data_IF_589984534225
#
_entry.id   IF_589984534225
#
_cell.length_a   1.000
_cell.length_b   1.000
_cell.length_c   1.000
_cell.angle_alpha   90.00
_cell.angle_beta   90.00
_cell.angle_gamma   90.00
#
_symmetry.space_group_name_H-M   'P 1'
#
loop_
_entity.id
_entity.type
_entity.pdbx_description
1 polymer ?
#
# COMPACT_ATOMS: atom_id res chain seq x y z
N UNK A 1 54.31 14.42 45.16
CA UNK A 1 53.63 13.19 44.41
C UNK A 1 53.08 12.20 45.11
N UNK A 2 51.84 12.70 45.90
CA UNK A 2 51.14 11.59 46.63
C UNK A 2 50.56 10.92 45.14
N UNK A 3 50.99 9.23 45.14
CA UNK A 3 50.16 8.48 44.47
C UNK A 3 48.46 9.00 44.23
N UNK A 4 47.55 8.83 43.51
CA UNK A 4 46.41 9.15 44.11
C UNK A 4 46.13 7.99 44.29
N UNK A 5 45.15 8.20 45.34
CA UNK A 5 44.55 6.72 46.32
C UNK A 5 44.19 5.86 45.78
N UNK A 6 43.19 5.77 44.22
CA UNK A 6 42.95 4.84 43.70
C UNK A 6 44.56 3.78 42.67
N UNK A 7 45.26 5.18 42.44
CA UNK A 7 47.16 4.26 41.91
C UNK A 7 47.88 3.24 43.30
N UNK A 8 47.47 3.97 44.51
CA UNK A 8 47.75 2.78 45.84
C UNK A 8 46.98 1.87 45.65
N UNK A 9 45.89 1.27 45.29
CA UNK A 9 44.87 0.57 45.72
C UNK A 9 45.01 -0.78 44.68
N UNK A 10 45.04 0.14 43.22
CA UNK A 10 45.55 -0.85 42.36
C UNK A 10 47.00 -1.62 42.68
N UNK A 11 47.92 -0.51 43.22
CA UNK A 11 49.52 -1.42 43.58
C UNK A 11 48.59 -2.52 44.70
N UNK A 12 48.15 -2.47 45.62
CA UNK A 12 47.71 -3.43 46.75
C UNK A 12 46.84 -4.63 46.22
N UNK A 13 46.68 -4.81 45.13
CA UNK A 13 45.58 -5.76 44.53
C UNK A 13 43.96 -5.60 44.49
N UNK A 14 43.90 -4.22 45.18
CA UNK A 14 42.30 -4.30 45.68
C UNK A 14 41.81 -3.50 44.43
N UNK A 15 41.57 -4.48 43.21
CA UNK A 15 41.14 -3.37 41.84
C UNK A 15 39.34 -2.90 42.23
N UNK A 16 38.53 -3.71 43.09
CA UNK A 16 37.37 -3.47 43.20
C UNK A 16 36.70 -1.92 43.42
N UNK A 17 37.45 -1.55 44.34
CA UNK A 17 37.75 -0.24 45.04
C UNK A 17 38.87 0.55 44.79
N UNK A 18 39.45 0.13 43.95
CA UNK A 18 39.91 1.34 42.94
C UNK A 18 39.19 1.35 41.61
N UNK A 19 38.63 0.64 40.99
CA UNK A 19 37.96 1.01 39.97
C UNK A 19 36.85 1.76 39.89
N UNK A 20 35.93 1.74 41.00
CA UNK A 20 35.04 2.17 41.66
C UNK A 20 34.81 3.85 42.17
N UNK A 21 36.09 3.98 42.74
CA UNK A 21 36.65 5.50 42.82
C UNK A 21 36.75 6.21 41.66
N UNK A 22 38.01 5.41 40.53
CA UNK A 22 38.12 6.29 39.65
C UNK A 22 36.75 6.13 38.71
N UNK A 23 35.94 5.56 38.51
CA UNK A 23 34.70 5.62 37.82
C UNK A 23 33.78 7.06 38.38
N UNK A 24 33.71 7.61 40.28
CA UNK A 24 33.14 7.98 41.13
C UNK A 24 33.56 9.28 40.24
N UNK A 25 34.97 9.58 40.05
CA UNK A 25 35.61 10.47 39.72
C UNK A 25 36.09 10.71 38.35
N UNK A 26 34.94 10.37 37.54
CA UNK A 26 34.96 10.22 35.98
C UNK A 26 36.39 9.88 35.32
N UNK A 27 37.34 9.13 35.51
CA UNK A 27 38.97 8.89 35.18
C UNK A 27 38.77 8.13 34.03
N UNK A 28 37.96 8.74 32.77
CA UNK A 28 38.09 7.59 31.76
C UNK A 28 39.13 6.70 31.07
N UNK A 29 40.34 7.23 30.58
CA UNK A 29 41.35 6.58 30.51
C UNK A 29 42.40 6.15 31.51
N UNK A 30 42.11 6.39 33.01
CA UNK A 30 42.66 5.61 33.99
C UNK A 30 41.69 4.23 34.32
N UNK A 31 40.37 4.44 34.14
CA UNK A 31 39.58 2.99 33.84
C UNK A 31 39.37 2.04 33.04
N UNK A 32 39.83 2.89 31.46
CA UNK A 32 40.42 2.19 30.56
C UNK A 32 41.56 1.19 30.59
N UNK A 33 42.56 1.92 31.23
CA UNK A 33 44.10 1.06 31.63
C UNK A 33 43.97 0.03 32.77
N UNK A 34 43.15 0.35 33.56
CA UNK A 34 42.46 -0.71 34.85
C UNK A 34 41.71 -1.86 33.92
N UNK A 35 41.23 -1.61 33.03
CA UNK A 35 40.09 -3.00 32.63
C UNK A 35 41.15 -3.89 31.72
N UNK A 36 42.40 -2.96 31.29
CA UNK A 36 43.25 -4.10 30.11
C UNK A 36 43.52 -5.31 31.37
N UNK A 37 43.81 -4.69 32.85
CA UNK A 37 44.49 -5.54 33.53
C UNK A 37 43.84 -6.50 34.01
N UNK A 38 42.43 -6.15 34.01
CA UNK A 38 41.28 -7.46 34.91
C UNK A 38 41.48 -8.83 33.70
N UNK A 39 41.03 -9.82 34.55
CA UNK A 39 41.00 -11.23 33.96
C UNK A 39 39.15 -11.58 33.41
N UNK A 40 39.33 -12.62 32.86
CA UNK A 40 37.88 -12.97 32.40
C UNK A 40 37.06 -12.90 33.26
N UNK A 41 37.89 -13.34 34.51
CA UNK A 41 36.88 -13.67 35.66
C UNK A 41 35.95 -12.91 36.47
N UNK A 42 36.48 -11.63 36.55
CA UNK A 42 35.56 -10.51 36.82
C UNK A 42 34.79 -10.14 35.68
N UNK A 43 34.28 -10.70 35.59
CA UNK A 43 32.67 -10.68 34.49
C UNK A 43 31.53 -9.66 34.97
N UNK A 44 31.96 -9.01 36.25
CA UNK A 44 30.13 -8.32 36.87
C UNK A 44 31.19 -7.22 37.42
N UNK A 45 32.61 -6.98 36.96
CA UNK A 45 33.43 -5.57 37.48
C UNK A 45 33.44 -4.74 35.94
N UNK A 46 34.08 -6.23 35.00
CA UNK A 46 34.07 -5.36 33.67
C UNK A 46 32.93 -5.46 33.14
N UNK A 47 31.40 -5.31 34.00
CA UNK A 47 30.17 -4.86 33.15
C UNK A 47 29.98 -3.56 33.95
N UNK A 48 30.54 -3.47 34.88
CA UNK A 48 30.25 -2.21 35.22
C UNK A 48 31.13 -1.18 34.38
N UNK A 49 32.00 -1.60 34.45
CA UNK A 49 33.31 -0.78 33.50
C UNK A 49 32.99 -0.49 32.10
N UNK A 50 32.02 -1.58 31.45
CA UNK A 50 31.59 -1.19 29.93
C UNK A 50 30.32 -0.41 29.90
N UNK A 51 29.39 0.09 31.19
CA UNK A 51 28.32 0.40 31.18
C UNK A 51 28.78 2.00 31.57
N UNK A 52 29.75 2.21 32.76
CA UNK A 52 30.08 3.34 32.63
C UNK A 52 31.28 3.75 31.17
N UNK A 53 31.91 3.52 29.95
CA UNK A 53 32.37 3.40 29.23
C UNK A 53 31.35 4.18 28.29
N UNK A 54 30.27 3.15 28.01
CA UNK A 54 28.69 3.58 27.10
C UNK A 54 28.63 4.80 27.53
N UNK A 55 28.26 5.16 29.33
CA UNK A 55 27.81 6.46 29.65
C UNK A 55 28.66 8.08 28.91
N UNK A 56 29.97 7.39 28.93
CA UNK A 56 30.89 8.33 28.75
C UNK A 56 30.80 8.45 27.07
N UNK A 57 30.39 8.00 26.09
CA UNK A 57 29.92 7.78 24.70
C UNK A 57 31.76 6.91 24.22
N UNK A 58 32.29 6.06 24.97
CA UNK A 58 33.75 5.53 24.42
C UNK A 58 32.84 4.38 24.29
N UNK A 59 31.93 3.98 22.83
CA UNK A 59 31.42 2.84 22.69
C UNK A 59 32.12 1.54 22.03
N UNK A 60 33.52 1.86 21.32
CA UNK A 60 34.49 0.86 21.08
C UNK A 60 35.07 0.23 22.05
N UNK A 61 35.43 0.73 23.30
CA UNK A 61 36.23 0.44 23.87
C UNK A 61 35.09 -0.33 25.26
N UNK A 62 34.11 -0.25 25.17
CA UNK A 62 32.52 -0.65 25.90
C UNK A 62 32.72 -1.90 25.03
N UNK A 63 32.66 -1.92 23.48
CA UNK A 63 32.16 -3.46 22.88
C UNK A 63 33.13 -4.00 23.12
N UNK A 64 34.78 -3.92 23.28
CA UNK A 64 35.71 -4.37 23.51
C UNK A 64 35.77 -5.16 24.78
N UNK A 65 35.30 -4.69 25.82
CA UNK A 65 34.96 -5.15 27.31
C UNK A 65 33.87 -5.99 27.27
N UNK A 66 32.80 -5.44 26.69
CA UNK A 66 31.59 -6.86 26.61
C UNK A 66 32.10 -8.01 25.60
N UNK A 67 32.74 -7.82 24.66
CA UNK A 67 32.81 -8.94 24.04
C UNK A 67 33.61 -10.00 24.62
N UNK A 68 34.56 -9.10 25.65
CA UNK A 68 35.56 -10.21 26.52
C UNK A 68 34.90 -11.14 27.48
N UNK A 69 33.86 -10.91 27.85
CA UNK A 69 33.15 -10.95 28.75
C UNK A 69 32.08 -12.38 27.87
N UNK A 70 32.07 -12.16 26.80
CA UNK A 70 30.80 -12.41 25.26
C UNK A 70 29.20 -12.14 26.05
N UNK A 71 29.43 -10.92 27.18
CA UNK A 71 27.55 -10.16 26.75
C UNK A 71 27.40 -9.73 25.52
N UNK A 72 26.70 -10.04 24.76
CA UNK A 72 26.40 -9.50 23.73
C UNK A 72 25.37 -9.17 24.15
N UNK A 73 24.02 -9.32 25.02
CA UNK A 73 23.05 -8.66 25.62
C UNK A 73 23.53 -7.21 26.11
N UNK A 74 24.43 -6.61 26.78
CA UNK A 74 25.17 -5.34 27.02
C UNK A 74 25.60 -4.67 25.88
N UNK A 75 26.13 -5.44 25.02
CA UNK A 75 26.56 -4.54 23.78
C UNK A 75 25.16 -4.30 22.65
N UNK A 76 24.17 -4.63 22.83
CA UNK A 76 23.23 -4.48 22.10
C UNK A 76 22.51 -3.19 22.49
N UNK A 77 22.34 -3.77 23.89
CA UNK A 77 21.41 -2.33 24.82
C UNK A 77 22.60 -1.08 24.85
N UNK A 78 23.37 -1.35 24.52
CA UNK A 78 24.65 0.18 24.72
C UNK A 78 24.42 0.58 23.25
N UNK A 79 24.37 0.11 22.10
CA UNK A 79 23.98 0.55 20.86
C UNK A 79 22.83 0.58 20.56
N UNK A 80 21.84 0.48 21.55
CA UNK A 80 20.36 0.57 20.98
C UNK A 80 19.98 2.16 22.03
N UNK A 81 20.51 2.48 22.47
CA UNK A 81 20.46 3.38 23.62
C UNK A 81 21.18 4.66 22.78
N UNK A 82 22.21 4.03 22.44
CA UNK A 82 22.75 5.42 21.52
C UNK A 82 22.46 5.77 20.09
N UNK A 83 21.01 5.14 19.74
CA UNK A 83 20.52 5.13 18.65
C UNK A 83 21.40 4.67 17.20
N UNK A 84 22.80 3.84 17.57
CA UNK A 84 23.82 2.75 16.45
C UNK A 84 23.43 1.89 15.97
N UNK A 85 22.08 1.86 15.27
CA UNK A 85 21.36 1.23 14.41
C UNK A 85 21.96 0.27 14.13
N UNK A 86 22.98 0.85 12.56
CA UNK A 86 23.81 0.01 11.62
C UNK A 86 24.33 -0.66 12.70
N UNK A 87 25.02 -0.97 13.47
CA UNK A 87 26.08 -1.43 14.25
C UNK A 87 25.09 -2.76 15.43
N UNK A 88 23.88 -2.39 15.46
CA UNK A 88 22.81 -2.97 16.39
C UNK A 88 22.41 -4.32 15.27
N UNK A 89 22.44 -3.82 14.32
CA UNK A 89 21.29 -4.31 13.02
C UNK A 89 22.40 -6.02 12.38
N UNK A 90 23.63 -4.77 12.38
CA UNK A 90 24.95 -6.15 12.08
C UNK A 90 25.20 -6.91 12.77
N UNK A 91 25.40 -6.80 14.24
CA UNK A 91 25.38 -7.72 15.35
C UNK A 91 24.46 -8.57 14.92
N UNK A 92 23.14 -8.27 15.14
CA UNK A 92 21.90 -9.27 14.83
C UNK A 92 22.13 -10.66 13.86
N UNK A 93 22.67 -9.74 12.80
CA UNK A 93 22.56 -10.49 11.29
C UNK A 93 23.61 -11.54 11.83
N UNK A 94 24.84 -11.45 12.73
CA UNK A 94 25.51 -12.71 13.11
C UNK A 94 24.78 -13.46 14.05
N UNK A 95 23.91 -13.06 15.09
CA UNK A 95 23.05 -13.70 16.08
C UNK A 95 21.59 -13.73 16.47
N UNK A 96 21.40 -14.48 15.86
CA UNK A 96 19.58 -14.33 15.91
C UNK A 96 18.54 -14.50 16.89
N UNK A 97 19.23 -14.98 18.03
CA UNK A 97 18.69 -15.54 19.40
C UNK A 97 17.93 -13.84 20.13
N UNK A 98 18.67 -12.68 19.83
CA UNK A 98 18.60 -11.56 20.33
C UNK A 98 17.71 -10.49 18.91
N UNK A 99 17.13 -11.10 18.78
CA UNK A 99 16.61 -10.38 17.13
C UNK A 99 15.43 -8.83 17.70
N UNK A 100 14.53 -9.44 19.10
CA UNK A 100 13.46 -8.75 19.77
C UNK A 100 14.27 -7.97 20.47
N UNK A 101 15.52 -8.23 21.41
CA UNK A 101 15.82 -6.58 21.62
C UNK A 101 16.24 -5.66 21.17
N UNK A 102 16.55 -5.39 19.45
CA UNK A 102 16.56 -4.85 18.96
C UNK A 102 16.05 -4.18 17.88
N UNK A 103 15.00 -4.60 17.46
CA UNK A 103 13.96 -4.75 16.31
C UNK A 103 12.90 -3.70 16.90
N UNK A 104 12.33 -4.30 18.33
CA UNK A 104 11.81 -3.70 18.92
C UNK A 104 11.94 -2.26 18.87
N UNK A 105 13.09 -1.92 19.86
CA UNK A 105 13.43 -0.51 20.09
C UNK A 105 13.43 0.08 18.79
N UNK A 106 14.22 -0.46 17.51
CA UNK A 106 13.93 0.22 16.50
C UNK A 106 13.01 0.79 15.96
N UNK A 107 12.03 -0.32 16.02
CA UNK A 107 10.56 -0.54 15.01
C UNK A 107 10.08 0.97 15.75
N UNK A 108 10.24 1.18 17.09
CA UNK A 108 9.49 2.55 17.84
C UNK A 108 10.21 3.81 17.45
N UNK A 109 11.56 3.71 17.21
CA UNK A 109 12.81 4.38 16.45
C UNK A 109 12.22 4.98 15.22
N UNK A 110 11.72 3.80 14.45
CA UNK A 110 11.53 4.16 13.10
C UNK A 110 10.16 5.09 12.93
N UNK A 111 9.14 4.52 14.20
CA UNK A 111 7.66 4.99 14.24
C UNK A 111 7.73 6.75 14.62
N UNK A 112 8.72 6.78 15.68
CA UNK A 112 8.56 8.34 15.87
C UNK A 112 9.00 9.27 14.76
N UNK A 113 10.19 8.47 14.07
CA UNK A 113 10.50 9.80 12.77
C UNK A 113 9.86 9.56 11.19
N UNK A 114 8.62 8.86 11.62
CA UNK A 114 7.91 8.81 10.51
C UNK A 114 7.89 7.69 9.55
N UNK A 115 9.20 7.22 9.32
CA UNK A 115 9.69 5.91 8.84
C UNK A 115 8.62 4.91 8.83
N UNK A 116 7.61 4.77 8.87
CA UNK A 116 6.82 3.35 8.93
C UNK A 116 6.68 2.22 8.36
N UNK A 117 7.22 2.39 6.94
CA UNK A 117 7.14 1.08 6.18
C UNK A 117 8.32 0.34 7.05
N UNK A 118 9.49 0.82 6.95
CA UNK A 118 10.88 0.18 7.75
C UNK A 118 9.95 -0.26 9.15
N UNK A 119 9.17 0.47 10.31
CA UNK A 119 8.84 0.26 11.12
C UNK A 119 8.38 -1.11 11.50
N UNK A 120 7.00 -1.15 10.34
CA UNK A 120 6.30 -2.23 10.52
C UNK A 120 7.40 -3.78 9.66
N UNK A 121 8.13 -3.55 8.70
CA UNK A 121 9.07 -4.40 8.49
C UNK A 121 9.88 -4.72 10.03
N UNK A 122 10.25 -3.64 10.77
CA UNK A 122 11.02 -4.30 11.77
C UNK A 122 10.15 -4.88 13.23
N UNK A 123 8.99 -4.25 12.79
CA UNK A 123 7.74 -4.63 13.93
C UNK A 123 7.91 -5.78 13.56
N UNK A 124 7.29 -7.08 12.52
CA UNK A 124 6.96 -8.17 12.30
C UNK A 124 8.83 -8.99 12.45
N UNK A 125 9.48 -8.43 12.02
CA UNK A 125 11.18 -9.24 12.27
C UNK A 125 11.09 -9.57 14.51
N UNK A 126 10.41 -8.76 14.87
CA UNK A 126 10.68 -8.89 16.13
C UNK A 126 9.44 -9.52 16.89
N UNK A 127 8.61 -10.41 15.63
CA UNK A 127 7.53 -11.05 16.01
C UNK A 127 6.12 -10.55 16.99
N UNK A 128 6.22 -9.36 16.73
CA UNK A 128 5.42 -8.09 17.61
C UNK A 128 3.82 -8.23 16.95
N UNK A 129 3.52 -8.82 15.71
CA UNK A 129 2.55 -8.85 14.72
C UNK A 129 1.00 -8.02 15.80
N UNK A 130 0.47 -7.70 16.76
CA UNK A 130 -0.35 -7.63 17.68
C UNK A 130 0.56 -5.81 17.78
N UNK A 131 1.06 -5.75 18.64
CA UNK A 131 1.53 -4.35 18.13
C UNK A 131 1.50 -3.35 16.86
N UNK A 132 2.36 -3.86 15.82
CA UNK A 132 2.25 -3.53 14.79
C UNK A 132 0.72 -3.49 13.91
N UNK A 133 -0.27 -4.02 14.13
CA UNK A 133 -1.58 -3.87 13.96
C UNK A 133 -2.47 -3.12 14.35
N UNK A 134 -1.52 -2.72 16.25
CA UNK A 134 -2.29 -1.46 16.51
C UNK A 134 -1.60 -0.09 16.23
N UNK A 135 -0.32 -0.07 15.75
CA UNK A 135 0.50 0.86 15.05
C UNK A 135 -0.08 1.41 13.78
N UNK A 136 -0.20 0.26 12.97
CA UNK A 136 -1.11 0.47 11.58
C UNK A 136 -2.19 1.23 11.81
N UNK A 137 -3.31 0.48 12.92
CA UNK A 137 -4.87 1.68 13.05
C UNK A 137 -4.90 2.62 13.37
N UNK A 138 -4.03 3.13 14.60
CA UNK A 138 -3.60 3.98 14.50
C UNK A 138 -2.99 5.75 13.79
N UNK A 139 -2.34 4.92 13.09
CA UNK A 139 -1.59 5.49 12.05
C UNK A 139 -2.49 5.83 10.72
N UNK A 140 -3.16 4.53 10.12
CA UNK A 140 -4.52 4.85 9.68
C UNK A 140 -5.55 6.33 9.95
N UNK A 141 -6.20 5.84 11.19
CA UNK A 141 -7.14 6.72 11.64
C UNK A 141 -6.59 8.68 12.02
N UNK A 142 -4.95 8.56 12.05
CA UNK A 142 -4.28 9.70 12.07
C UNK A 142 -4.17 10.29 10.59
N UNK A 143 -3.81 9.75 9.84
CA UNK A 143 -3.54 9.58 8.17
C UNK A 143 -4.79 10.33 7.84
N UNK A 144 -6.49 9.93 8.11
CA UNK A 144 -7.66 10.39 7.54
C UNK A 144 -8.19 11.23 8.24
N UNK A 145 -7.47 11.87 9.27
CA UNK A 145 -7.62 13.60 10.47
C UNK A 145 -6.85 14.55 9.99
N UNK A 146 -6.06 14.22 9.41
CA UNK A 146 -4.34 15.21 8.95
C UNK A 146 -4.57 15.04 7.21
N UNK A 147 -5.91 14.72 6.63
CA UNK A 147 -5.85 14.59 4.90
C UNK A 147 -4.38 14.60 4.31
N UNK A 148 -3.75 13.30 4.72
CA UNK A 148 -3.02 12.48 3.95
C UNK A 148 -3.38 11.62 3.75
N UNK A 149 -4.46 11.73 2.54
CA UNK A 149 -5.69 10.51 1.91
C UNK A 149 -4.07 9.52 1.09
N UNK A 150 -3.57 9.73 0.34
CA UNK A 150 -2.74 8.66 -0.23
C UNK A 150 -2.04 7.69 1.11
N UNK A 151 -1.59 8.07 1.98
CA UNK A 151 -1.03 7.44 2.97
C UNK A 151 -2.17 6.71 3.90
N UNK A 152 -3.47 7.03 3.85
CA UNK A 152 -4.24 6.55 4.19
C UNK A 152 -5.22 5.37 3.30
N UNK A 153 -4.75 5.30 2.57
CA UNK A 153 -5.28 4.54 1.33
C UNK A 153 -4.10 3.73 1.33
N UNK A 154 -2.53 3.72 1.45
CA UNK A 154 -1.63 2.84 1.55
C UNK A 154 -1.82 2.15 2.53
N UNK A 155 -1.94 2.58 4.19
CA UNK A 155 -2.22 1.97 4.87
C UNK A 155 -3.44 0.99 5.41
N UNK A 156 -4.79 1.34 4.39
CA UNK A 156 -5.96 0.56 4.69
C UNK A 156 -5.31 -1.11 3.84
N UNK A 157 -4.89 -0.51 2.71
CA UNK A 157 -4.07 -1.87 1.82
C UNK A 157 -3.38 -2.30 2.78
N UNK A 158 -2.71 -2.36 3.53
CA UNK A 158 -1.41 -2.74 4.89
C UNK A 158 -2.17 -3.84 5.06
N UNK A 159 -3.50 -2.90 5.57
CA UNK A 159 -4.65 -3.66 6.61
C UNK A 159 -5.17 -4.66 6.53
N UNK A 160 -5.57 -4.27 5.28
CA UNK A 160 -6.49 -5.82 4.21
C UNK A 160 -5.48 -6.77 3.95
N UNK A 161 -3.88 -6.52 4.07
CA UNK A 161 -3.09 -7.63 3.30
C UNK A 161 -2.95 -8.45 4.29
N UNK A 162 -2.65 -7.88 5.93
CA UNK A 162 -3.02 -8.70 7.64
C UNK A 162 -3.85 -9.50 7.24
N UNK A 163 -4.79 -9.06 6.65
CA UNK A 163 -5.93 -9.75 6.71
C UNK A 163 -6.21 -10.97 6.26
N UNK A 164 -5.81 -10.76 4.81
CA UNK A 164 -5.70 -11.38 3.90
C UNK A 164 -4.60 -13.04 4.21
N UNK A 165 -3.56 -12.75 4.75
CA UNK A 165 -2.32 -13.78 5.41
C UNK A 165 -3.15 -14.51 6.28
N UNK A 166 -4.01 -13.83 7.94
CA UNK A 166 -5.00 -13.98 8.64
C UNK A 166 -5.41 -15.34 8.43
N UNK A 167 -6.28 -14.90 7.13
CA UNK A 167 -7.46 -15.62 5.86
C UNK A 167 -6.89 -17.01 5.52
N UNK A 168 -5.44 -16.63 5.10
CA UNK A 168 -4.40 -17.98 4.66
C UNK A 168 -4.57 -19.06 5.44
N UNK A 169 -4.47 -18.77 6.73
CA UNK A 169 -3.87 -19.71 7.72
C UNK A 169 -4.77 -20.49 8.68
N UNK A 170 -6.49 -20.06 8.14
CA UNK A 170 -7.46 -20.27 8.91
C UNK A 170 -8.61 -21.26 8.25
N UNK A 171 -7.75 -22.80 8.43
CA UNK A 171 -8.56 -23.82 7.88
C UNK A 171 -10.29 -23.52 8.12
N UNK A 172 -10.99 -22.50 6.79
CA UNK A 172 -12.11 -23.02 6.44
C UNK A 172 -13.81 -23.16 6.92
N UNK A 173 -13.34 -23.10 8.69
CA UNK A 173 -14.68 -23.93 9.36
C UNK A 173 -15.28 -23.32 10.39
N UNK A 174 -14.82 -21.46 10.52
CA UNK A 174 -15.07 -20.72 11.56
C UNK A 174 -16.41 -19.54 11.17
N UNK A 175 -17.05 -19.26 11.96
CA UNK A 175 -18.20 -18.29 11.97
C UNK A 175 -17.86 -16.75 11.80
N UNK A 176 -16.40 -16.77 11.77
CA UNK A 176 -15.64 -15.37 12.16
C UNK A 176 -15.21 -15.20 11.16
N UNK A 177 -15.40 -16.09 9.95
CA UNK A 177 -14.62 -15.96 8.68
C UNK A 177 -15.40 -14.63 7.88
N UNK A 178 -17.06 -15.15 8.11
CA UNK A 178 -17.98 -13.90 7.69
C UNK A 178 -17.45 -12.33 7.89
N UNK A 179 -16.77 -12.20 9.22
CA UNK A 179 -16.65 -10.95 9.81
C UNK A 179 -15.59 -10.00 9.34
N UNK A 180 -14.33 -10.85 8.94
CA UNK A 180 -12.86 -10.96 8.45
C UNK A 180 -13.07 -10.41 7.12
N UNK A 181 -14.08 -11.18 5.84
CA UNK A 181 -14.43 -10.69 5.18
C UNK A 181 -15.01 -9.27 4.42
N UNK A 182 -15.79 -9.42 5.63
CA UNK A 182 -16.88 -7.84 5.59
C UNK A 182 -15.89 -7.27 5.84
N UNK A 183 -14.58 -7.17 7.01
CA UNK A 183 -13.62 -5.92 7.36
C UNK A 183 -12.81 -5.94 6.17
N UNK A 184 -12.25 -6.92 5.56
CA UNK A 184 -11.28 -6.66 4.42
C UNK A 184 -11.69 -6.23 3.51
N UNK A 185 -13.06 -6.17 2.72
CA UNK A 185 -13.78 -5.68 2.16
C UNK A 185 -14.26 -3.92 2.17
N UNK A 186 -14.05 -3.66 3.36
CA UNK A 186 -14.38 -2.42 4.04
C UNK A 186 -13.26 -1.68 3.87
N UNK A 187 -11.87 -2.54 4.37
CA UNK A 187 -10.38 -1.79 4.44
C UNK A 187 -10.44 -1.16 3.06
N UNK A 188 -10.33 -2.44 1.62
CA UNK A 188 -10.39 -2.27 0.34
C UNK A 188 -11.07 -0.81 -0.35
N UNK A 189 -12.37 -0.81 -0.08
CA UNK A 189 -13.28 0.34 -0.43
C UNK A 189 -12.73 1.11 -0.01
N UNK A 190 -12.39 1.49 1.63
CA UNK A 190 -11.96 2.76 1.76
C UNK A 190 -10.53 3.14 1.23
N UNK A 191 -9.84 2.73 1.13
CA UNK A 191 -8.35 2.33 0.17
C UNK A 191 -8.64 3.20 -0.49
N UNK A 192 -9.64 2.52 -1.85
CA UNK A 192 -9.81 3.18 -3.11
C UNK A 192 -10.39 4.12 -2.75
N UNK A 193 -11.61 4.57 -2.13
CA UNK A 193 -12.12 6.25 -1.96
C UNK A 193 -11.34 6.86 -1.59
N UNK A 194 -9.80 6.85 -0.26
CA UNK A 194 -9.12 7.69 -0.25
C UNK A 194 -8.06 7.98 -1.39
N UNK A 195 -7.65 6.66 -2.32
CA UNK A 195 -6.71 6.62 -3.16
C UNK A 195 -7.17 8.16 -4.38
N UNK A 196 -9.02 7.68 -4.39
CA UNK A 196 -9.45 8.42 -5.42
C UNK A 196 -9.67 9.80 -4.72
N UNK A 197 -9.69 10.63 -3.70
CA UNK A 197 -10.03 11.98 -3.05
C UNK A 197 -8.71 12.44 -2.70
N UNK A 198 -7.57 12.15 -2.77
CA UNK A 198 -6.32 12.65 -2.40
C UNK A 198 -6.14 13.65 -3.84
N UNK A 199 -6.30 13.73 -5.19
CA UNK A 199 -6.19 14.73 -6.01
C UNK A 199 -7.54 15.63 -6.06
N UNK A 200 -8.48 14.84 -5.89
CA UNK A 200 -9.99 15.32 -6.00
C UNK A 200 -9.60 16.54 -4.74
N UNK A 201 -9.10 16.21 -3.30
CA UNK A 201 -8.89 17.17 -2.66
C UNK A 201 -7.84 18.24 -2.70
N UNK A 202 -6.78 18.11 -3.32
CA UNK A 202 -5.89 18.85 -3.74
C UNK A 202 -6.14 19.71 -4.87
N UNK A 203 -7.09 19.48 -5.31
CA UNK A 203 -7.30 20.49 -7.14
C UNK A 203 -8.15 21.52 -6.03
N UNK A 204 -9.27 21.24 -4.99
CA UNK A 204 -9.66 22.53 -4.25
C UNK A 204 -9.23 23.43 -3.32
N UNK A 205 -7.98 22.76 -2.53
CA UNK A 205 -7.09 23.09 -1.80
C UNK A 205 -6.03 23.87 -1.36
N UNK A 206 -5.52 22.99 -2.92
CA UNK A 206 -4.60 23.69 -3.57
C UNK A 206 -4.32 24.67 -4.59
N UNK A 207 -3.21 25.90 -5.20
CA UNK A 207 -3.58 26.55 -5.81
C UNK A 207 -3.46 25.72 -7.55
N UNK A 208 -2.39 24.88 -8.04
CA UNK A 208 -1.97 24.35 -9.06
C UNK A 208 -2.40 23.08 -8.61
N UNK A 209 -2.71 21.88 -9.93
CA UNK A 209 -3.25 20.79 -10.12
C UNK A 209 -1.99 20.11 -10.71
N UNK A 210 -1.72 18.76 -10.11
CA UNK A 210 -0.67 17.91 -10.67
C UNK A 210 -1.55 17.03 -12.11
N UNK A 211 -2.77 16.79 -11.81
CA UNK A 211 -3.73 15.64 -12.56
C UNK A 211 -4.43 16.73 -13.70
N UNK A 212 -4.93 15.76 -14.78
CA UNK A 212 -5.47 16.88 -15.77
C UNK A 212 -6.95 16.50 -15.46
N UNK A 213 -7.79 17.52 -15.86
CA UNK A 213 -9.15 17.88 -15.30
C UNK A 213 -10.17 16.51 -15.88
N UNK A 214 -9.54 15.56 -16.65
CA UNK A 214 -10.42 14.35 -17.24
C UNK A 214 -10.86 13.45 -15.36
N UNK A 215 -8.99 13.01 -15.22
CA UNK A 215 -8.62 12.36 -14.24
C UNK A 215 -9.43 12.86 -12.83
N UNK A 216 -9.48 13.92 -12.91
CA UNK A 216 -10.23 14.71 -11.86
C UNK A 216 -11.90 14.48 -11.55
N UNK A 217 -12.11 14.95 -12.92
CA UNK A 217 -13.68 14.89 -12.99
C UNK A 217 -13.92 13.18 -12.68
N UNK A 218 -13.15 11.92 -13.65
CA UNK A 218 -13.62 10.53 -13.32
C UNK A 218 -13.50 9.89 -11.84
N UNK A 219 -12.74 10.67 -10.89
CA UNK A 219 -12.42 10.45 -9.78
C UNK A 219 -13.56 10.90 -8.71
N UNK A 220 -13.67 12.33 -9.04
CA UNK A 220 -15.02 12.86 -8.61
C UNK A 220 -15.94 12.07 -8.82
N UNK A 221 -16.23 11.54 -9.76
CA UNK A 221 -17.37 10.17 -10.38
C UNK A 221 -17.42 9.69 -9.40
N UNK A 222 -16.31 9.01 -9.53
CA UNK A 222 -16.49 7.27 -8.76
C UNK A 222 -16.19 7.35 -7.10
N UNK A 223 -15.88 8.35 -6.54
CA UNK A 223 -15.97 9.01 -4.97
C UNK A 223 -17.69 9.34 -4.91
N UNK A 224 -18.30 10.04 -5.59
CA UNK A 224 -20.13 10.63 -5.54
C UNK A 224 -20.73 8.86 -5.43
N UNK A 225 -20.28 8.34 -5.94
CA UNK A 225 -20.80 6.98 -6.43
C UNK A 225 -21.22 5.93 -5.02
N UNK A 226 -19.64 5.99 -4.25
CA UNK A 226 -19.22 5.65 -2.85
C UNK A 226 -20.53 6.10 -2.02
N UNK A 227 -20.28 5.37 -1.05
CA UNK A 227 -21.57 5.75 0.14
C UNK A 227 -20.82 6.78 0.74
N UNK A 228 -21.22 7.74 1.87
CA UNK A 228 -20.92 8.54 2.40
C UNK A 228 -19.26 8.16 3.74
N UNK A 229 -18.19 8.25 3.38
CA UNK A 229 -17.02 8.10 4.07
C UNK A 229 -16.46 9.09 4.84
N UNK A 230 -16.02 8.49 5.95
CA UNK A 230 -15.49 9.27 6.96
C UNK A 230 -14.60 10.57 6.42
N UNK A 231 -14.34 12.00 6.74
CA UNK A 231 -13.28 12.57 6.17
C UNK A 231 -13.41 13.14 5.11
N UNK A 232 -14.08 12.31 3.90
CA UNK A 232 -14.28 12.53 2.49
C UNK A 232 -15.44 13.71 2.45
N UNK A 233 -14.90 14.98 2.29
CA UNK A 233 -16.13 15.87 2.06
C UNK A 233 -17.02 15.91 0.56
N UNK A 234 -18.11 15.41 1.15
CA UNK A 234 -19.22 15.62 -0.13
C UNK A 234 -18.89 16.81 -0.73
N UNK A 235 -19.23 17.94 -0.08
CA UNK A 235 -19.15 19.15 -0.50
C UNK A 235 -18.08 19.34 -1.52
N UNK A 236 -16.72 18.81 -1.41
CA UNK A 236 -15.66 18.96 -2.20
C UNK A 236 -16.01 18.14 -3.78
N UNK A 237 -16.33 16.68 -3.29
CA UNK A 237 -16.41 16.05 -4.12
C UNK A 237 -17.84 16.12 -5.64
N UNK A 238 -18.79 16.96 -4.73
CA UNK A 238 -19.60 17.12 -5.79
C UNK A 238 -19.50 18.73 -6.70
N UNK A 239 -18.61 20.04 -5.01
CA UNK A 239 -18.28 20.91 -5.98
C UNK A 239 -17.25 20.90 -7.15
N UNK A 240 -16.12 19.75 -7.65
CA UNK A 240 -15.26 19.49 -8.42
C UNK A 240 -16.37 18.96 -9.57
N UNK A 241 -17.23 18.21 -8.98
CA UNK A 241 -17.88 17.49 -10.04
C UNK A 241 -18.65 18.59 -10.88
N UNK A 242 -19.57 19.44 -10.06
CA UNK A 242 -20.07 20.55 -11.12
C UNK A 242 -19.31 21.39 -11.85
N UNK A 243 -18.11 22.05 -11.27
CA UNK A 243 -16.81 22.45 -11.95
C UNK A 243 -16.17 22.40 -13.05
N UNK A 244 -15.93 21.06 -13.09
CA UNK A 244 -15.58 20.09 -14.16
C UNK A 244 -16.88 19.52 -15.15
N UNK A 245 -18.24 19.60 -14.96
CA UNK A 245 -18.90 19.36 -15.36
C UNK A 245 -19.40 20.35 -16.43
N UNK A 246 -19.44 21.74 -15.87
CA UNK A 246 -19.81 22.90 -16.50
C UNK A 246 -18.41 22.80 -17.61
N UNK A 247 -17.28 22.83 -17.04
CA UNK A 247 -16.35 23.07 -18.71
C UNK A 247 -16.41 21.96 -19.70
N UNK A 248 -16.44 21.06 -19.52
CA UNK A 248 -16.87 19.56 -20.28
C UNK A 248 -18.13 19.55 -21.27
N UNK A 249 -18.98 20.66 -21.09
CA UNK A 249 -20.75 20.54 -21.24
C UNK A 249 -21.24 19.41 -21.07
N UNK A 250 -20.84 18.44 -19.68
CA UNK A 250 -21.41 18.26 -19.05
C UNK A 250 -22.77 18.62 -17.85
N UNK A 251 -23.79 19.09 -18.84
CA UNK A 251 -24.25 20.47 -18.18
C UNK A 251 -25.94 19.50 -17.29
N UNK A 252 -26.70 17.89 -17.69
CA UNK A 252 -27.32 17.33 -17.14
C UNK A 252 -26.41 16.67 -15.39
N UNK A 253 -25.43 16.30 -15.70
CA UNK A 253 -24.21 15.92 -14.58
C UNK A 253 -23.94 17.14 -13.40
N UNK A 254 -24.04 18.40 -14.30
CA UNK A 254 -23.20 19.33 -13.02
C UNK A 254 -25.04 20.13 -12.34
N UNK A 255 -26.24 19.34 -13.13
CA UNK A 255 -27.25 20.34 -12.61
C UNK A 255 -27.68 19.25 -11.07
N UNK A 256 -27.23 17.85 -11.14
CA UNK A 256 -27.16 16.54 -10.41
C UNK A 256 -26.21 17.07 -9.18
N UNK A 257 -25.00 17.64 -9.31
CA UNK A 257 -24.19 17.94 -8.57
C UNK A 257 -24.58 18.93 -7.59
N UNK A 258 -25.40 20.31 -8.09
CA UNK A 258 -25.92 21.33 -7.91
C UNK A 258 -27.08 21.01 -6.54
N UNK A 259 -27.81 20.03 -7.30
CA UNK A 259 -28.88 19.84 -6.01
C UNK A 259 -28.98 18.92 -4.88
N UNK A 260 -27.09 18.02 -5.25
CA UNK A 260 -26.39 17.56 -4.04
C UNK A 260 -26.12 18.89 -3.17
N UNK A 261 -25.11 20.04 -3.91
CA UNK A 261 -24.79 21.08 -2.70
C UNK A 261 -25.53 21.39 -2.29
N UNK A 262 -26.42 21.74 -2.37
CA UNK A 262 -28.17 22.44 -2.01
C UNK A 262 -28.69 21.42 -0.96
N UNK A 263 -28.91 20.66 -0.92
CA UNK A 263 -28.72 19.84 0.30
C UNK A 263 -28.19 19.62 1.42
N UNK A 264 -26.25 19.86 1.02
CA UNK A 264 -25.57 20.08 2.01
C UNK A 264 -24.74 21.40 2.91
N UNK A 265 -24.55 21.03 4.06
CA UNK A 265 -24.02 22.62 4.48
C UNK A 265 -22.58 22.85 3.75
N UNK A 266 -22.76 24.16 2.77
CA UNK A 266 -21.55 24.78 2.29
C UNK A 266 -20.82 25.08 2.76
N UNK A 267 -19.67 25.70 3.01
CA UNK A 267 -18.43 26.77 3.67
C UNK A 267 -19.20 28.05 2.52
N UNK A 268 -19.26 29.55 3.34
CA UNK A 268 -19.44 30.54 3.04
C UNK A 268 -18.39 30.79 1.49
N UNK A 269 -16.99 30.65 1.64
CA UNK A 269 -16.36 30.28 0.41
C UNK A 269 -16.99 30.14 -1.11
N UNK A 270 -17.49 28.94 -0.53
CA UNK A 270 -17.77 28.12 -1.70
C UNK A 270 -19.63 28.72 -2.30
N UNK A 271 -20.36 29.16 -1.30
CA UNK A 271 -21.75 29.45 -1.74
C UNK A 271 -22.00 30.50 -3.18
N UNK A 272 -21.36 31.28 -2.91
CA UNK A 272 -21.42 32.75 -4.29
C UNK A 272 -20.81 32.08 -5.85
N UNK A 273 -19.78 30.80 -5.19
CA UNK A 273 -19.65 30.36 -6.35
C UNK A 273 -20.83 29.22 -7.14
N UNK A 274 -21.44 28.29 -5.93
CA UNK A 274 -22.70 27.98 -6.52
C UNK A 274 -23.56 28.41 -6.71
N UNK A 275 -24.06 29.45 -6.58
CA UNK A 275 -25.24 30.58 -7.15
C UNK A 275 -24.56 30.72 -8.03
N UNK A 276 -23.66 31.48 -8.49
CA UNK A 276 -23.60 32.05 -10.16
C UNK A 276 -23.56 30.61 -10.77
N UNK A 277 -22.67 29.71 -10.36
CA UNK A 277 -22.76 28.79 -11.43
C UNK A 277 -24.43 27.56 -11.17
N UNK A 278 -25.51 27.83 -10.37
CA UNK A 278 -26.79 27.59 -10.58
C UNK A 278 -27.32 28.18 -12.05
N UNK A 279 -27.10 29.95 -11.53
CA UNK A 279 -27.57 30.52 -12.39
C UNK A 279 -27.33 30.01 -14.13
N UNK A 280 -26.16 30.16 -14.28
CA UNK A 280 -25.16 29.32 -15.26
C UNK A 280 -26.27 28.56 -15.90
N UNK A 281 -26.09 27.39 -14.94
CA UNK A 281 -26.35 25.61 -15.81
C UNK A 281 -28.35 26.31 -16.18
N UNK A 282 -29.05 26.77 -15.23
CA UNK A 282 -30.17 26.75 -15.78
C UNK A 282 -30.52 27.58 -17.21
N UNK A 283 -29.48 28.41 -18.14
CA UNK A 283 -29.48 28.57 -18.88
C UNK A 283 -29.14 27.85 -20.21
N UNK A 284 -28.71 27.00 -19.76
CA UNK A 284 -27.58 25.23 -20.25
C UNK A 284 -28.79 24.20 -20.61
N UNK A 285 -28.92 23.20 -22.13
CA UNK A 285 -29.20 22.19 -22.92
C UNK A 285 -29.50 21.08 -21.53
N UNK A 286 -30.52 20.27 -21.42
CA UNK A 286 -30.35 19.27 -19.96
C UNK A 286 -29.85 18.39 -20.66
N UNK A 287 -28.51 18.03 -21.57
CA UNK A 287 -27.51 17.19 -21.91
C UNK A 287 -26.51 17.21 -21.54
N UNK A 288 -25.56 15.64 -21.55
CA UNK A 288 -24.50 15.09 -20.55
C UNK A 288 -23.75 15.18 -22.60
N UNK A 289 -22.43 15.74 -22.44
CA UNK A 289 -21.50 15.47 -23.64
C UNK A 289 -21.44 13.69 -23.62
N UNK A 290 -21.67 13.04 -24.61
CA UNK A 290 -21.23 12.09 -24.92
C UNK A 290 -20.25 11.51 -24.55
N UNK A 291 -19.05 11.99 -24.64
CA UNK A 291 -17.63 11.39 -24.24
C UNK A 291 -17.04 10.97 -23.57
N UNK A 292 -17.59 12.12 -22.20
CA UNK A 292 -17.79 11.55 -20.79
C UNK A 292 -18.85 10.30 -20.05
N UNK A 293 -19.52 10.07 -20.94
CA UNK A 293 -20.28 8.84 -20.26
C UNK A 293 -20.27 7.49 -20.29
N UNK A 294 -19.61 7.04 -19.17
CA UNK A 294 -19.71 5.56 -19.45
C UNK A 294 -20.05 4.37 -20.09
N UNK A 295 -19.47 3.94 -21.09
CA UNK A 295 -19.74 3.33 -22.12
C UNK A 295 -19.69 1.34 -20.96
N UNK A 296 -20.64 0.59 -21.32
CA UNK A 296 -20.97 -0.74 -21.16
C UNK A 296 -20.17 -1.33 -22.13
N UNK A 297 -18.93 -2.05 -21.77
CA UNK A 297 -18.42 -3.20 -22.67
C UNK A 297 -19.34 -4.27 -22.89
N UNK A 298 -19.78 -4.44 -22.12
CA UNK A 298 -20.77 -6.27 -22.08
C UNK A 298 -21.88 -5.80 -23.25
N UNK A 299 -22.62 -4.42 -23.13
CA UNK A 299 -24.04 -4.56 -23.83
C UNK A 299 -24.13 -3.29 -24.88
N UNK A 300 -23.04 -2.09 -24.36
CA UNK A 300 -22.65 -1.16 -25.99
C UNK A 300 -23.58 0.36 -25.01
N UNK A 301 -24.38 0.12 -24.28
CA UNK A 301 -24.90 1.25 -23.43
C UNK A 301 -24.21 2.42 -23.07
N UNK A 302 -24.34 3.19 -23.15
CA UNK A 302 -23.98 4.62 -22.83
C UNK A 302 -24.70 4.57 -21.48
N UNK A 303 -23.83 4.78 -20.16
CA UNK A 303 -24.82 4.74 -19.21
C UNK A 303 -24.87 6.27 -18.10
N UNK A 304 -25.72 6.82 -17.58
CA UNK A 304 -25.84 8.49 -16.59
C UNK A 304 -24.21 8.52 -15.85
N UNK A 305 -23.64 9.71 -16.04
CA UNK A 305 -22.78 9.92 -15.69
C UNK A 305 -22.36 9.79 -14.11
N UNK A 306 -23.52 10.02 -13.22
CA UNK A 306 -24.24 9.89 -12.05
C UNK A 306 -25.43 8.03 -11.69
N UNK A 307 -25.24 7.30 -12.54
CA UNK A 307 -25.68 6.25 -12.66
C UNK A 307 -25.30 5.09 -11.93
N UNK A 308 -24.31 4.93 -11.31
CA UNK A 308 -23.89 3.70 -10.13
C UNK A 308 -22.39 2.85 -10.64
N UNK A 309 -21.85 2.24 -10.38
CA UNK A 309 -20.54 1.28 -10.54
C UNK A 309 -21.15 0.12 -11.50
N UNK A 310 -22.30 0.18 -11.69
CA UNK A 310 -23.00 -0.93 -12.89
C UNK A 310 -23.59 -0.14 -13.64
N UNK A 311 -23.33 -0.86 -14.85
CA UNK A 311 -24.71 -0.77 -16.40
C UNK A 311 -25.91 -0.60 -15.55
N UNK A 312 -27.04 0.36 -15.93
CA UNK A 312 -28.34 0.86 -15.98
C UNK A 312 -29.30 -0.29 -16.60
N UNK A 313 -28.55 -1.06 -18.11
CA UNK A 313 -28.91 -1.92 -18.46
C UNK A 313 -28.88 -3.62 -17.94
N UNK A 314 -27.74 -3.79 -18.19
CA UNK A 314 -27.34 -5.14 -17.74
C UNK A 314 -26.81 -5.42 -16.12
N UNK A 315 -26.57 -4.77 -15.72
CA UNK A 315 -26.25 -4.27 -14.37
C UNK A 315 -24.79 -5.14 -14.25
N UNK A 316 -24.17 -5.21 -15.52
CA UNK A 316 -22.55 -5.27 -15.31
C UNK A 316 -21.65 -4.29 -14.65
N UNK A 317 -20.61 -4.53 -13.77
CA UNK A 317 -20.11 -4.00 -12.71
C UNK A 317 -18.87 -3.31 -13.83
N UNK A 318 -18.59 -2.19 -14.03
CA UNK A 318 -17.40 -1.49 -14.55
C UNK A 318 -16.12 -1.42 -13.90
N UNK A 319 -14.83 -1.52 -14.12
CA UNK A 319 -13.73 -2.30 -14.24
C UNK A 319 -13.18 -0.90 -14.44
N UNK A 320 -12.21 -0.52 -13.20
CA UNK A 320 -12.31 1.34 -13.43
C UNK A 320 -10.33 1.08 -13.86
N UNK A 321 -9.37 1.79 -14.97
CA UNK A 321 -8.17 2.48 -14.36
C UNK A 321 -7.61 3.04 -13.09
N UNK A 322 -6.68 2.69 -12.22
CA UNK A 322 -6.82 2.71 -11.20
C UNK A 322 -5.53 4.31 -11.15
N UNK A 323 -5.52 5.12 -12.55
CA UNK A 323 -5.15 6.09 -12.16
C UNK A 323 -5.38 7.46 -12.83
N UNK A 324 -6.61 6.97 -14.12
CA UNK A 324 -6.85 8.13 -14.50
C UNK A 324 -8.83 7.89 -14.28
N UNK A 325 -9.33 6.20 -13.45
CA UNK A 325 -10.84 6.16 -12.69
C UNK A 325 -11.82 6.12 -14.51
N UNK A 326 -11.32 6.05 -15.63
CA UNK A 326 -12.11 5.39 -16.57
C UNK A 326 -12.82 4.30 -16.76
N UNK A 327 -13.27 4.21 -17.19
CA UNK A 327 -14.01 2.35 -17.59
C UNK A 327 -13.41 1.68 -18.48
N UNK A 328 -12.56 0.82 -17.93
CA UNK A 328 -11.93 -0.05 -18.96
C UNK A 328 -12.42 -0.79 -20.02
N UNK A 329 -12.24 -1.55 -20.85
CA UNK A 329 -13.00 -2.63 -21.66
C UNK A 329 -12.56 -4.08 -21.29
N UNK A 330 -12.76 -3.83 -20.27
CA UNK A 330 -12.90 -5.18 -19.19
C UNK A 330 -14.26 -5.50 -19.28
N UNK A 331 -14.53 -7.41 -19.51
CA UNK A 331 -15.73 -7.56 -18.99
C UNK A 331 -15.68 -8.86 -17.63
N UNK A 332 -15.98 -8.98 -16.84
CA UNK A 332 -16.22 -10.09 -15.56
C UNK A 332 -16.76 -11.38 -16.48
N UNK A 333 -16.62 -12.47 -16.39
CA UNK A 333 -17.07 -13.47 -16.98
C UNK A 333 -17.19 -14.28 -15.59
N UNK A 334 -18.51 -15.32 -15.26
CA UNK A 334 -18.09 -16.63 -14.77
C UNK A 334 -17.60 -18.04 -15.17
N UNK A 335 -17.18 -18.71 -14.84
CA UNK A 335 -16.87 -20.20 -15.06
C UNK A 335 -18.09 -20.98 -14.95
N UNK A 336 -18.88 -21.71 -15.71
CA UNK A 336 -20.03 -22.41 -15.38
C UNK A 336 -20.08 -23.70 -14.21
N UNK A 337 -20.42 -23.93 -13.46
CA UNK A 337 -20.27 -24.21 -12.35
C UNK A 337 -20.38 -25.83 -12.61
N UNK A 338 -20.77 -26.76 -13.31
CA UNK A 338 -21.04 -27.83 -13.37
C UNK A 338 -19.86 -28.72 -13.15
N UNK A 339 -18.66 -28.71 -13.37
CA UNK A 339 -17.15 -29.32 -13.21
C UNK A 339 -15.64 -28.70 -13.10
N UNK A 340 -15.71 -27.65 -13.25
CA UNK A 340 -14.44 -26.93 -13.57
C UNK A 340 -13.59 -26.21 -12.50
N UNK A 341 -12.77 -26.74 -12.22
CA UNK A 341 -12.12 -25.77 -10.96
C UNK A 341 -11.28 -25.19 -11.10
N UNK A 342 -11.14 -23.54 -10.81
CA UNK A 342 -10.25 -22.38 -11.01
C UNK A 342 -8.96 -22.70 -11.61
N UNK A 343 -8.34 -23.88 -11.19
CA UNK A 343 -7.03 -24.13 -11.85
C UNK A 343 -6.37 -24.75 -13.04
N UNK A 344 -8.35 -25.57 -13.26
CA UNK A 344 -8.25 -26.23 -14.48
C UNK A 344 -9.05 -25.17 -15.53
N UNK A 345 -9.73 -24.07 -15.22
CA UNK A 345 -10.08 -22.96 -15.84
C UNK A 345 -8.83 -22.05 -16.71
N UNK A 346 -7.76 -21.89 -15.40
CA UNK A 346 -6.38 -20.96 -16.03
C UNK A 346 -5.44 -22.35 -16.86
N UNK A 347 -5.71 -23.82 -16.78
CA UNK A 347 -4.80 -24.54 -17.58
C UNK A 347 -5.46 -24.75 -19.18
N UNK A 348 -6.72 -24.44 -18.92
CA UNK A 348 -7.84 -24.44 -20.14
C UNK A 348 -7.31 -22.83 -21.15
N UNK A 349 -7.00 -21.68 -20.29
CA UNK A 349 -6.95 -20.90 -20.84
C UNK A 349 -5.26 -20.58 -21.14
N UNK A 350 -4.32 -21.55 -21.05
CA UNK A 350 -3.48 -21.35 -21.05
C UNK A 350 -3.31 -22.34 -22.34
N UNK A 351 -3.80 -23.59 -22.35
CA UNK A 351 -3.63 -23.95 -23.49
C UNK A 351 -3.95 -23.71 -25.04
N UNK A 352 -2.64 -24.23 -25.78
CA UNK A 352 -3.33 -23.93 -27.42
C UNK A 352 -5.02 -24.14 -27.66
N UNK A 353 -5.27 -23.55 -28.52
CA UNK A 353 -6.81 -23.98 -29.49
C UNK A 353 -6.40 -24.20 -30.27
N UNK A 354 -7.67 -25.64 -30.46
CA UNK A 354 -7.62 -26.69 -31.47
C UNK A 354 -7.77 -25.86 -32.37
N UNK A 355 -6.52 -25.99 -33.96
CA UNK A 355 -6.19 -25.84 -35.26
C UNK A 355 -7.06 -25.42 -35.92
N UNK A 356 -8.78 -25.88 -35.52
CA UNK A 356 -9.54 -24.54 -36.29
C UNK A 356 -10.85 -24.28 -36.11
N UNK A 357 -10.40 -22.76 -35.63
CA UNK A 357 -12.05 -22.03 -35.39
C UNK A 357 -11.08 -20.59 -35.28
N UNK A 358 -11.52 -19.71 -36.00
CA UNK A 358 -11.63 -18.41 -36.18
C UNK A 358 -11.81 -17.40 -34.61
N UNK A 359 -11.11 -16.69 -34.65
CA UNK A 359 -10.57 -15.85 -33.82
C UNK A 359 -11.56 -14.66 -33.58
N UNK A 360 -13.07 -14.79 -34.04
CA UNK A 360 -13.51 -14.61 -33.90
C UNK A 360 -14.75 -14.53 -32.75
N UNK A 361 -14.73 -15.58 -31.86
CA UNK A 361 -15.24 -16.18 -30.91
C UNK A 361 -15.83 -15.12 -30.15
N UNK A 362 -15.21 -13.92 -29.27
CA UNK A 362 -15.39 -13.04 -27.91
C UNK A 362 -16.40 -11.98 -28.51
N UNK A 363 -16.27 -11.91 -29.82
CA UNK A 363 -16.98 -10.89 -30.84
C UNK A 363 -18.74 -11.19 -31.26
N UNK A 364 -18.35 -12.81 -31.75
CA UNK A 364 -19.78 -13.48 -31.59
C UNK A 364 -20.55 -13.78 -30.36
N UNK A 365 -19.98 -14.13 -29.74
CA UNK A 365 -20.80 -14.67 -28.00
C UNK A 365 -20.93 -13.40 -27.47
N UNK A 366 -20.49 -12.27 -27.13
CA UNK A 366 -20.72 -10.97 -26.84
C UNK A 366 -22.31 -10.53 -27.67
N UNK A 367 -21.72 -10.76 -28.83
CA UNK A 367 -22.93 -10.15 -29.75
C UNK A 367 -24.52 -10.82 -29.72
N UNK A 368 -24.18 -12.29 -29.35
CA UNK A 368 -25.04 -13.33 -29.46
C UNK A 368 -26.21 -13.30 -27.30
N UNK A 369 -25.20 -13.23 -26.81
CA UNK A 369 -25.24 -13.07 -25.45
C UNK A 369 -25.81 -11.31 -24.34
N UNK A 370 -26.55 -10.75 -25.22
CA UNK A 370 -26.62 -9.24 -24.99
C UNK A 370 -28.26 -9.42 -24.49
N UNK A 371 -28.36 -10.56 -24.05
CA UNK A 371 -30.11 -10.83 -22.84
C UNK A 371 -29.49 -11.64 -21.91
N UNK A 372 -28.29 -12.10 -21.55
CA UNK A 372 -27.66 -12.60 -20.24
C UNK A 372 -27.15 -11.68 -19.12
N UNK A 373 -27.42 -11.50 -18.00
CA UNK A 373 -26.85 -10.80 -17.15
C UNK A 373 -25.32 -10.68 -17.09
N UNK A 374 -24.89 -12.28 -16.80
CA UNK A 374 -24.18 -12.26 -16.28
C UNK A 374 -23.10 -13.34 -17.57
N UNK A 375 -22.08 -13.24 -18.39
CA UNK A 375 -21.46 -14.01 -19.03
C UNK A 375 -20.67 -15.08 -18.51
N UNK A 376 -21.70 -15.89 -18.73
CA UNK A 376 -20.51 -17.67 -18.37
C UNK A 376 -20.32 -18.68 -19.66
N UNK A 377 -18.78 -19.00 -19.51
CA UNK A 377 -17.78 -19.39 -20.45
C UNK A 377 -18.31 -20.82 -19.66
N UNK A 378 -18.26 -21.65 -20.99
CA UNK A 378 -18.29 -23.15 -20.69
C UNK A 378 -17.08 -23.70 -21.33
N UNK A 379 -16.44 -24.99 -20.90
CA UNK A 379 -14.79 -25.76 -21.23
C UNK A 379 -14.21 -25.48 -22.95
N UNK A 380 -15.32 -25.67 -23.82
CA UNK A 380 -14.59 -24.97 -25.26
C UNK A 380 -14.44 -23.72 -25.38
N UNK A 381 -15.27 -22.87 -24.82
CA UNK A 381 -15.02 -21.75 -24.66
C UNK A 381 -13.89 -21.01 -24.12
N UNK A 382 -13.58 -21.55 -22.54
CA UNK A 382 -11.91 -21.35 -22.46
C UNK A 382 -10.92 -20.97 -23.24
N UNK A 383 -10.73 -22.67 -23.68
CA UNK A 383 -9.96 -22.96 -24.58
C UNK A 383 -9.80 -22.20 -26.14
N UNK A 384 -10.52 -21.73 -26.48
CA UNK A 384 -11.13 -21.42 -27.38
C UNK A 384 -10.38 -18.73 -27.23
N UNK A 385 -10.38 -18.83 -25.75
CA UNK A 385 -9.65 -17.38 -25.39
C UNK A 385 -8.16 -17.40 -25.91
N UNK A 386 -7.90 -16.49 -26.02
CA UNK A 386 -6.51 -15.61 -26.66
C UNK A 386 -5.90 -15.27 -25.00
N UNK A 387 -5.45 -15.91 -24.57
CA UNK A 387 -4.59 -15.87 -23.93
C UNK A 387 -4.15 -14.52 -22.91
N UNK A 388 -3.42 -13.68 -23.69
CA UNK A 388 -2.91 -12.50 -23.66
C UNK A 388 -4.65 -11.41 -23.25
N UNK A 389 -5.67 -11.80 -23.63
CA UNK A 389 -7.11 -10.99 -23.39
C UNK A 389 -7.84 -11.18 -22.35
N UNK A 390 -7.06 -12.15 -21.62
CA UNK A 390 -7.87 -13.07 -19.76
C UNK A 390 -6.83 -12.26 -18.95
N UNK A 391 -7.39 -11.88 -18.22
CA UNK A 391 -6.91 -11.61 -16.79
C UNK A 391 -7.60 -12.85 -15.40
N UNK A 392 -6.82 -13.38 -15.20
CA UNK A 392 -7.49 -13.42 -13.39
C UNK A 392 -7.53 -12.66 -12.31
N UNK A 393 -8.02 -12.71 -11.23
CA UNK A 393 -7.85 -11.62 -9.86
C UNK A 393 -7.85 -12.47 -8.79
N UNK A 394 -6.82 -13.06 -8.32
CA UNK A 394 -6.70 -13.72 -6.81
C UNK A 394 -7.09 -12.96 -5.51
N UNK A 395 -7.66 -11.96 -5.18
CA UNK A 395 -7.60 -11.22 -4.06
C UNK A 395 -7.17 -11.79 -2.93
N UNK A 396 -8.78 -12.93 -2.64
CA UNK A 396 -8.72 -14.22 -1.89
C UNK A 396 -7.81 -15.27 -2.04
N UNK A 397 -7.67 -15.88 -1.53
CA UNK A 397 -7.41 -17.38 -0.96
C UNK A 397 -8.61 -18.41 -0.89
N UNK A 398 -9.38 -17.98 -0.37
CA UNK A 398 -10.87 -18.65 -0.14
C UNK A 398 -11.83 -18.26 -0.84
N UNK A 399 -11.67 -17.24 -1.76
CA UNK A 399 -13.32 -16.84 -2.67
C UNK A 399 -12.44 -17.17 -3.94
N UNK A 400 -13.30 -17.92 -4.87
CA UNK A 400 -13.08 -18.04 -6.71
C UNK A 400 -12.52 -17.04 -6.95
N UNK A 401 -11.66 -17.59 -7.97
CA UNK A 401 -11.13 -16.33 -8.82
C UNK A 401 -11.56 -15.42 -10.01
N UNK A 402 -11.68 -14.29 -9.73
CA UNK A 402 -12.97 -14.04 -10.74
C UNK A 402 -12.13 -13.59 -12.27
N UNK A 403 -12.56 -13.75 -12.90
CA UNK A 403 -12.15 -13.93 -14.28
C UNK A 403 -12.33 -12.73 -15.38
N UNK A 404 -11.77 -12.05 -16.23
CA UNK A 404 -11.96 -10.59 -16.90
C UNK A 404 -11.14 -11.26 -18.19
N UNK A 405 -12.15 -10.60 -19.64
CA UNK A 405 -12.08 -10.67 -20.62
C UNK A 405 -11.78 -8.98 -21.29
N UNK A 406 -11.04 -9.10 -22.10
CA UNK A 406 -10.51 -7.36 -22.87
C UNK A 406 -11.31 -7.36 -23.92
N UNK A 407 -12.17 -6.59 -24.06
CA UNK A 407 -12.89 -6.66 -25.40
C UNK A 407 -12.49 -6.05 -26.51
N UNK A 408 -11.72 -4.93 -26.35
CA UNK A 408 -11.24 -3.95 -27.53
C UNK A 408 -9.74 -4.01 -27.59
N UNK A 409 -8.64 -4.81 -28.84
CA UNK A 409 -7.58 -4.85 -28.91
C UNK A 409 -6.62 -3.82 -28.73
N UNK A 410 -7.12 -2.92 -28.64
CA UNK A 410 -6.29 -1.37 -29.06
C UNK A 410 -6.03 -0.56 -28.01
N UNK A 411 -6.57 -0.94 -27.00
CA UNK A 411 -6.34 -0.54 -25.37
C UNK A 411 -5.59 -1.27 -24.93
N UNK A 412 -4.54 -0.82 -24.61
CA UNK A 412 -3.30 -1.74 -23.62
C UNK A 412 -3.43 -1.70 -21.95
N UNK A 413 -3.97 -3.16 -21.65
CA UNK A 413 -4.43 -3.13 -20.01
C UNK A 413 -3.49 -4.12 -19.38
N UNK A 414 -2.83 -3.33 -18.07
CA UNK A 414 -2.15 -4.16 -17.27
C UNK A 414 -2.79 -4.49 -15.89
N UNK A 415 -2.67 -5.09 -15.49
CA UNK A 415 -2.63 -5.74 -14.12
C UNK A 415 -1.64 -5.58 -13.15
N UNK A 416 -1.54 -5.04 -12.15
CA UNK A 416 -0.48 -5.31 -11.02
C UNK A 416 -0.56 -6.43 -10.13
N UNK A 417 0.88 -6.77 -10.39
CA UNK A 417 1.09 -8.61 -9.65
C UNK A 417 0.40 -8.25 -8.37
N UNK A 418 0.83 -7.34 -7.52
CA UNK A 418 0.95 -7.39 -5.86
C UNK A 418 -0.71 -6.70 -5.90
N UNK A 419 -1.30 -5.66 -6.12
CA UNK A 419 -2.58 -5.12 -5.54
C UNK A 419 -3.94 -5.39 -6.17
N UNK A 420 -3.44 -6.37 -7.61
CA UNK A 420 -4.45 -7.04 -8.43
C UNK A 420 -5.37 -5.66 -9.16
N UNK A 421 -5.01 -4.61 -9.25
CA UNK A 421 -5.95 -3.66 -9.93
C UNK A 421 -5.45 -3.38 -11.04
N UNK A 422 -6.38 -2.79 -11.80
CA UNK A 422 -6.18 -2.74 -13.92
C UNK A 422 -5.68 -1.20 -13.70
N UNK A 423 -4.87 -0.87 -14.99
CA UNK A 423 -4.48 0.25 -15.35
C UNK A 423 -4.48 0.47 -17.02
N UNK A 424 -4.38 1.27 -17.65
CA UNK A 424 -4.17 1.82 -18.73
C UNK A 424 -2.52 1.42 -18.85
N UNK A 425 -2.42 0.57 -19.55
CA UNK A 425 -0.62 0.87 -19.50
C UNK A 425 0.16 1.84 -20.55
N UNK A 426 0.01 2.79 -20.62
CA UNK A 426 0.98 3.98 -20.90
C UNK A 426 1.44 4.76 -19.68
N UNK A 427 -0.66 4.95 -19.11
CA UNK A 427 -0.22 5.86 -17.77
C UNK A 427 0.65 4.87 -16.46
N UNK A 428 0.63 3.40 -16.44
CA UNK A 428 1.20 2.63 -15.89
C UNK A 428 2.34 2.38 -15.83
N UNK A 429 2.87 2.75 -17.06
CA UNK A 429 4.34 2.55 -17.49
C UNK A 429 4.77 4.35 -17.27
N UNK A 430 4.49 5.38 -17.17
CA UNK A 430 4.36 6.75 -17.15
C UNK A 430 4.50 6.83 -15.22
N UNK A 431 3.74 6.50 -14.65
CA UNK A 431 3.75 6.22 -13.30
C UNK A 431 4.89 5.25 -12.30
N UNK A 432 5.00 4.56 -13.17
CA UNK A 432 6.28 3.25 -12.41
C UNK A 432 7.82 3.89 -12.77
N UNK A 433 7.90 5.04 -13.98
CA UNK A 433 8.66 5.68 -14.51
C UNK A 433 8.99 6.91 -13.75
N UNK A 434 7.66 7.56 -13.07
CA UNK A 434 8.33 8.63 -12.54
C UNK A 434 8.82 8.30 -11.07
N UNK A 435 7.94 7.45 -10.44
CA UNK A 435 7.76 6.84 -9.05
C UNK A 435 8.84 6.01 -8.56
N UNK A 436 9.03 4.69 -9.44
CA UNK A 436 10.05 3.04 -9.37
C UNK A 436 8.98 2.12 -8.41
N UNK A 437 7.54 2.53 -8.52
CA UNK A 437 6.93 1.75 -7.75
C UNK A 437 5.10 1.57 -8.36
N UNK A 438 4.80 0.40 -7.97
CA UNK A 438 2.94 1.30 -8.21
C UNK A 438 2.43 1.73 -7.51
N UNK A 439 1.68 2.82 -8.13
CA UNK A 439 1.18 4.07 -7.71
C UNK A 439 -0.49 3.31 -6.69
N UNK A 440 -0.28 2.24 -6.62
CA UNK A 440 -1.69 2.28 -5.63
C UNK A 440 -1.10 1.41 -4.52
N UNK A 441 -0.30 0.41 -4.92
CA UNK A 441 0.54 -0.11 -3.60
C UNK A 441 1.81 0.09 -2.92
N UNK A 442 2.61 1.05 -4.11
CA UNK A 442 3.58 1.33 -3.33
C UNK A 442 4.70 0.23 -3.61
N UNK A 443 4.57 -1.08 -3.91
CA UNK A 443 5.37 -1.88 -4.07
C UNK A 443 6.59 -1.31 -5.34
N UNK A 444 7.43 -1.79 -4.95
CA UNK A 444 8.40 -1.24 -6.00
C UNK A 444 8.72 -2.32 -7.22
N UNK A 445 8.51 -1.99 -8.37
CA UNK A 445 8.85 -2.50 -9.59
C UNK A 445 10.38 -2.43 -10.26
N UNK A 446 11.07 -3.32 -10.30
CA UNK A 446 12.30 -4.12 -10.93
C UNK A 446 12.43 -3.67 -12.47
N UNK A 447 11.92 -2.38 -12.69
CA UNK A 447 11.37 -2.12 -14.01
C UNK A 447 12.79 -2.88 -14.78
N UNK A 448 13.02 -3.79 -15.65
CA UNK A 448 13.82 -4.63 -16.93
C UNK A 448 14.77 -3.45 -17.01
N UNK A 449 15.73 -3.21 -16.83
CA UNK A 449 17.10 -2.91 -17.36
C UNK A 449 18.80 -3.18 -16.75
N UNK A 450 19.50 -4.11 -17.31
CA UNK A 450 20.79 -4.30 -16.73
C UNK A 450 20.68 -5.85 -16.54
N UNK A 451 20.55 -6.64 -16.87
CA UNK A 451 21.31 -8.15 -16.63
C UNK A 451 21.06 -9.08 -18.26
N UNK A 452 20.67 -8.03 -19.96
CA UNK A 452 20.96 -8.88 -20.92
C UNK A 452 21.72 -8.46 -22.04
N UNK A 453 22.12 -7.11 -21.81
CA UNK A 453 23.45 -6.73 -22.25
C UNK A 453 24.77 -7.33 -22.37
N UNK A 454 25.15 -7.93 -20.89
CA UNK A 454 26.49 -8.00 -20.73
C UNK A 454 26.88 -9.97 -20.25
N UNK A 455 26.25 -10.84 -21.94
CA UNK A 455 26.59 -12.26 -21.59
C UNK A 455 26.78 -12.32 -22.93
N UNK A 456 27.39 -11.68 -23.76
CA UNK A 456 27.95 -11.61 -25.62
C UNK A 456 29.31 -11.37 -25.88
N UNK A 457 30.06 -11.11 -24.84
CA UNK A 457 31.59 -10.77 -24.77
C UNK A 457 32.54 -11.98 -24.28
N UNK A 458 32.23 -12.69 -23.95
CA UNK A 458 33.06 -14.02 -23.36
C UNK A 458 33.24 -15.10 -23.80
N UNK A 459 32.74 -15.24 -25.06
CA UNK A 459 32.95 -16.61 -26.15
C UNK A 459 34.04 -16.54 -27.43
N UNK A 460 34.91 -15.73 -27.57
CA UNK A 460 36.59 -16.39 -28.41
C UNK A 460 37.13 -16.11 -27.78
#
# INVERSE_FOLDING_TARGET
>A
MLASVPELLMSSGDYDRAIRLMMANNWVEKVANAARKLDKSDANLLREIGQFMAKNGEYIQATSIFQRINDLRSIIQMHVNAENWDDALALINRNSSLSNDVYLPYARWLAERDRFDEAQIAYNKAGHEKEASLVLEQLTKNAVKENRFKAASFYYRRMAEQLIEKDGGINGNNINGHSLLESLENCLNLADIYFAYEPVYKYVVEPFTEKSLDILFHAARFISLHKPTEYVSRVTVYYTLMKLSRHFGCYKTARQALNHLHKLRCPPQYQSQIDVATLEIRAMPFSDSEEFQPMCYNCGTANPILGGHECVHCNHYFIYSFITFEVLPLIQFQIDDDDISDKEAIELINAEPPDNQNNNFITNEIINNKKKQQLKLSRSELLNLNKNNVFNQNILKSKRIKFFLKVIDEVKIIKCQFCQKFFNSDDYQIAILQNGYCPVCQTKIQTFNDQEFNKEEDDI
#
